data_IF_864664109625
#
_entry.id   IF_864664109625
#
_cell.length_a   1.000
_cell.length_b   1.000
_cell.length_c   1.000
_cell.angle_alpha   90.00
_cell.angle_beta   90.00
_cell.angle_gamma   90.00
#
_symmetry.space_group_name_H-M   'P 1'
#
loop_
_entity.id
_entity.type
_entity.pdbx_description
1 polymer ?
#
# COMPACT_ATOMS: atom_id res chain seq x y z
N UNK A 1 -20.75 -2.03 -8.63
CA UNK A 1 -19.41 -2.76 -7.75
C UNK A 1 -18.54 -1.69 -7.81
N UNK A 2 -17.39 -1.75 -6.62
CA UNK A 2 -17.28 -0.67 -5.95
C UNK A 2 -15.02 -1.51 -6.11
N UNK A 3 -14.61 -0.21 -6.40
CA UNK A 3 -12.98 -0.44 -7.04
C UNK A 3 -12.38 0.38 -6.29
N UNK A 4 -11.57 0.12 -5.20
CA UNK A 4 -10.24 0.75 -4.64
C UNK A 4 -9.07 0.56 -4.73
N UNK A 5 -8.14 0.89 -4.60
CA UNK A 5 -6.83 0.79 -5.07
C UNK A 5 -5.89 1.65 -3.35
N UNK A 6 -4.96 0.97 -2.93
CA UNK A 6 -4.51 1.11 -1.65
C UNK A 6 -3.39 2.37 -1.76
N UNK A 7 -3.32 3.67 -1.12
CA UNK A 7 -2.47 4.42 -0.65
C UNK A 7 -1.90 5.39 -2.22
N UNK A 8 -2.78 4.73 -3.63
CA UNK A 8 -2.79 5.47 -5.34
C UNK A 8 -4.33 5.41 -5.70
N UNK A 9 -3.97 6.18 -6.53
CA UNK A 9 -5.37 6.28 -7.66
C UNK A 9 -5.43 4.61 -8.44
N UNK A 10 -6.90 4.53 -8.40
CA UNK A 10 -7.40 3.72 -9.68
C UNK A 10 -6.64 4.20 -10.97
N UNK A 11 -6.17 3.18 -11.89
CA UNK A 11 -6.25 3.28 -13.27
C UNK A 11 -7.38 3.22 -13.82
N UNK A 12 -8.07 4.06 -14.73
CA UNK A 12 -8.86 3.99 -15.40
C UNK A 12 -8.80 2.92 -16.65
N UNK A 13 -9.54 2.28 -17.27
CA UNK A 13 -9.23 1.64 -17.98
C UNK A 13 -9.12 0.17 -18.22
N UNK A 14 -9.25 -0.54 -16.92
CA UNK A 14 -8.86 -1.66 -16.59
C UNK A 14 -9.98 -2.88 -15.62
N UNK A 15 -10.31 -4.01 -16.32
CA UNK A 15 -11.00 -4.66 -15.47
C UNK A 15 -11.98 -3.68 -15.18
N UNK A 16 -13.14 -3.38 -15.74
CA UNK A 16 -14.37 -2.43 -15.40
C UNK A 16 -14.12 -1.26 -15.11
N UNK A 17 -12.90 -0.36 -14.74
CA UNK A 17 -13.11 0.71 -14.08
C UNK A 17 -12.64 1.83 -15.47
N UNK A 18 -12.96 1.31 -17.01
CA UNK A 18 -13.20 2.54 -17.55
C UNK A 18 -13.95 3.54 -17.12
N UNK A 19 -14.81 4.00 -16.23
CA UNK A 19 -16.06 5.23 -16.14
C UNK A 19 -15.22 5.86 -15.25
N UNK A 20 -14.04 5.50 -14.25
CA UNK A 20 -13.57 5.93 -13.12
C UNK A 20 -12.84 7.13 -13.30
N UNK A 21 -12.99 8.69 -12.29
CA UNK A 21 -12.31 9.68 -12.56
C UNK A 21 -10.74 9.32 -12.38
N UNK A 22 -10.09 10.54 -13.23
CA UNK A 22 -8.89 10.11 -12.83
C UNK A 22 -8.49 10.55 -11.65
N UNK A 23 -7.71 9.90 -11.04
CA UNK A 23 -6.97 10.66 -9.37
C UNK A 23 -8.15 9.98 -8.12
N UNK A 24 -9.25 9.40 -8.46
CA UNK A 24 -9.54 8.76 -7.78
C UNK A 24 -9.47 7.20 -7.13
N UNK A 25 -9.21 7.55 -5.81
CA UNK A 25 -8.33 5.42 -5.23
C UNK A 25 -9.81 5.20 -4.78
N UNK A 26 -10.96 5.54 -4.90
CA UNK A 26 -12.13 4.35 -4.72
C UNK A 26 -13.55 5.22 -5.64
N UNK A 27 -14.16 4.25 -5.97
CA UNK A 27 -14.62 4.37 -7.11
C UNK A 27 -15.91 3.58 -7.38
N UNK A 28 -17.68 3.92 -7.51
CA UNK A 28 -18.27 3.02 -7.52
C UNK A 28 -19.52 2.80 -8.66
N UNK A 29 -19.68 1.67 -9.55
CA UNK A 29 -19.59 1.84 -10.81
C UNK A 29 -21.16 1.06 -10.69
N UNK A 30 -22.08 1.71 -11.58
CA UNK A 30 -23.28 1.22 -11.89
C UNK A 30 -23.60 1.54 -13.15
N UNK A 31 -23.95 -0.36 -13.80
CA UNK A 31 -23.96 -0.17 -15.11
C UNK A 31 -22.82 0.36 -16.22
N UNK A 32 -22.95 2.00 -16.35
CA UNK A 32 -22.37 3.02 -17.31
C UNK A 32 -21.70 4.21 -17.01
N UNK A 33 -22.33 4.23 -15.45
CA UNK A 33 -21.97 5.11 -14.53
C UNK A 33 -20.82 5.20 -14.06
N UNK A 34 -19.85 5.47 -13.37
CA UNK A 34 -18.69 6.05 -12.27
C UNK A 34 -19.09 6.97 -11.29
N UNK A 35 -18.99 6.73 -10.03
CA UNK A 35 -19.22 7.82 -9.34
C UNK A 35 -17.65 7.69 -8.43
N UNK A 36 -17.30 8.58 -8.23
CA UNK A 36 -16.07 8.59 -6.81
C UNK A 36 -16.71 8.72 -5.84
N UNK A 37 -15.57 8.44 -4.89
CA UNK A 37 -15.90 7.96 -3.48
C UNK A 37 -14.60 8.47 -2.37
N UNK A 38 -13.52 9.21 -3.26
CA UNK A 38 -12.57 10.05 -2.76
C UNK A 38 -10.89 9.54 -3.37
N UNK A 39 -10.25 10.52 -3.36
CA UNK A 39 -9.14 10.45 -3.74
C UNK A 39 -7.84 10.41 -2.36
N UNK A 40 -7.15 9.69 -3.22
CA UNK A 40 -5.83 9.24 -1.53
C UNK A 40 -5.08 10.61 -1.49
N UNK A 41 -5.65 11.85 -0.50
CA UNK A 41 -4.74 13.03 -0.38
C UNK A 41 -4.19 12.76 1.28
N UNK A 42 -4.86 12.18 1.95
CA UNK A 42 -4.23 11.93 3.35
C UNK A 42 -3.49 10.50 2.93
N UNK A 43 -2.39 10.47 4.05
CA UNK A 43 -1.55 9.22 4.56
C UNK A 43 -2.71 8.34 5.57
N UNK A 44 -1.96 6.99 5.94
CA UNK A 44 -2.72 5.94 6.63
C UNK A 44 -2.90 6.60 8.34
N UNK A 45 -3.84 6.54 9.03
CA UNK A 45 -4.00 6.79 10.30
C UNK A 45 -3.67 5.66 11.12
N UNK A 46 -2.68 5.59 12.09
CA UNK A 46 -2.89 4.44 13.42
C UNK A 46 -3.93 4.59 14.35
N UNK A 47 -4.82 3.36 14.60
CA UNK A 47 -5.68 2.80 15.12
C UNK A 47 -5.22 1.96 16.56
N UNK A 48 -6.14 2.50 17.81
CA UNK A 48 -5.84 1.09 18.61
C UNK A 48 -5.71 -0.23 17.65
N UNK A 49 -6.71 -0.72 16.94
CA UNK A 49 -6.24 -2.14 16.95
C UNK A 49 -5.96 -2.55 15.35
N UNK A 50 -5.26 -1.27 14.90
CA UNK A 50 -4.64 -1.05 13.41
C UNK A 50 -4.16 -0.23 12.28
N UNK A 51 -4.67 0.01 11.62
CA UNK A 51 -4.71 1.37 10.68
C UNK A 51 -6.08 1.68 10.24
N UNK A 52 -5.92 2.75 9.83
CA UNK A 52 -7.42 3.75 9.18
C UNK A 52 -6.38 3.82 7.64
N UNK A 53 -7.41 4.14 6.30
CA UNK A 53 -7.21 4.77 5.79
C UNK A 53 -8.52 5.33 4.98
N UNK A 54 -8.33 6.81 5.13
CA UNK A 54 -10.07 7.54 4.59
C UNK A 54 -9.36 8.02 3.42
N UNK A 55 -10.49 7.74 2.23
CA UNK A 55 -10.55 8.90 1.13
C UNK A 55 -11.60 10.22 1.20
N UNK A 56 -11.19 11.08 0.60
CA UNK A 56 -12.17 11.97 1.01
C UNK A 56 -12.55 13.04 -0.72
N UNK A 57 -14.03 13.29 -1.20
CA UNK A 57 -14.27 13.94 -2.74
C UNK A 57 -14.11 15.34 -1.83
N UNK A 58 -13.70 16.20 -2.99
CA UNK A 58 -13.89 17.68 -3.03
C UNK A 58 -15.06 18.32 -3.28
N UNK A 59 -15.66 17.61 -4.05
CA UNK A 59 -17.07 18.18 -4.50
C UNK A 59 -18.46 17.32 -3.43
N UNK A 60 -19.78 17.60 -3.22
CA UNK A 60 -20.80 17.07 -2.75
C UNK A 60 -21.81 16.87 -3.45
N UNK A 61 -22.40 15.55 -4.18
CA UNK A 61 -23.67 15.50 -5.04
C UNK A 61 -24.74 15.94 -4.58
N UNK A 62 -25.75 15.79 -5.11
CA UNK A 62 -26.98 16.48 -4.72
C UNK A 62 -27.56 15.06 -3.99
N UNK A 63 -27.94 14.64 -3.17
CA UNK A 63 -28.83 13.71 -2.24
C UNK A 63 -27.92 12.89 -1.40
N UNK A 64 -26.52 13.53 -1.48
CA UNK A 64 -25.81 13.08 -0.11
C UNK A 64 -25.50 13.91 0.70
N UNK A 65 -25.82 13.53 2.17
CA UNK A 65 -25.52 14.09 3.64
C UNK A 65 -24.04 15.03 3.40
N UNK A 66 -23.11 14.10 3.20
CA UNK A 66 -21.86 14.73 3.67
C UNK A 66 -20.80 14.21 2.50
N UNK A 67 -19.39 14.83 1.97
CA UNK A 67 -18.72 14.09 0.80
C UNK A 67 -18.73 12.85 0.97
N UNK A 68 -18.82 12.78 -0.35
CA UNK A 68 -18.35 10.92 -0.92
C UNK A 68 -17.19 10.83 -0.25
N UNK A 69 -17.00 9.74 0.26
CA UNK A 69 -15.98 9.19 1.42
C UNK A 69 -16.06 7.65 1.54
N UNK A 70 -14.11 6.97 1.34
CA UNK A 70 -13.90 6.08 1.78
C UNK A 70 -13.61 5.75 2.60
N UNK A 71 -13.42 4.81 3.59
CA UNK A 71 -12.96 4.55 4.94
C UNK A 71 -12.80 2.98 4.96
N UNK A 72 -11.30 2.68 5.43
CA UNK A 72 -11.03 1.50 4.77
C UNK A 72 -9.90 0.87 6.44
N UNK A 73 -10.56 0.28 7.09
CA UNK A 73 -10.20 -0.23 8.42
C UNK A 73 -9.13 -1.40 8.12
N UNK A 74 -7.78 -1.39 8.57
CA UNK A 74 -7.06 -2.26 8.21
C UNK A 74 -7.22 -3.07 9.40
N UNK A 75 -7.07 -4.49 10.07
CA UNK A 75 -7.18 -5.22 11.07
C UNK A 75 -6.10 -5.98 10.93
N UNK A 76 -5.25 -6.16 12.06
CA UNK A 76 -4.22 -7.27 12.01
C UNK A 76 -5.27 -8.58 12.32
N UNK A 77 -5.18 -9.85 11.72
CA UNK A 77 -5.85 -10.49 12.05
C UNK A 77 -4.79 -11.43 13.53
N UNK A 78 -6.07 -11.67 14.08
CA UNK A 78 -5.58 -12.79 15.86
C UNK A 78 -5.40 -13.59 15.63
N UNK A 79 -5.96 -14.79 14.92
CA UNK A 79 -5.97 -15.59 14.01
C UNK A 79 -6.23 -16.59 12.84
N UNK A 80 -5.83 -17.07 11.89
CA UNK A 80 -5.94 -16.94 10.49
C UNK A 80 -5.50 -15.88 9.80
N UNK A 81 -4.89 -15.84 8.90
CA UNK A 81 -4.30 -15.32 7.82
C UNK A 81 -5.22 -14.26 7.13
N UNK A 82 -4.62 -13.32 5.81
CA UNK A 82 -5.58 -12.28 5.58
C UNK A 82 -6.44 -13.19 5.10
N UNK A 83 -7.50 -11.77 4.67
CA UNK A 83 -8.55 -12.13 4.67
C UNK A 83 -9.41 -11.00 3.06
N UNK A 84 -10.10 -11.45 2.48
CA UNK A 84 -10.92 -10.21 1.42
C UNK A 84 -11.55 -9.53 2.17
N UNK A 85 -11.49 -7.79 1.72
CA UNK A 85 -11.96 -6.82 2.28
C UNK A 85 -13.93 -7.07 2.38
N UNK A 86 -14.15 -6.53 3.36
CA UNK A 86 -15.51 -6.38 3.26
C UNK A 86 -16.34 -5.66 3.36
N UNK A 87 -17.15 -5.50 2.86
CA UNK A 87 -17.88 -4.40 2.55
C UNK A 87 -18.87 -4.28 3.83
N UNK A 88 -19.50 -3.11 4.75
CA UNK A 88 -19.73 -3.04 6.24
C UNK A 88 -21.27 -2.39 6.07
N UNK A 89 -21.23 -1.36 5.01
CA UNK A 89 -22.23 -0.53 5.11
C UNK A 89 -23.29 0.69 4.20
N UNK A 90 -24.08 0.93 4.53
CA UNK A 90 -25.46 1.40 4.09
C UNK A 90 -24.71 2.96 3.22
N UNK A 91 -24.48 2.89 1.75
CA UNK A 91 -24.37 3.67 0.70
C UNK A 91 -25.37 5.13 0.60
N UNK A 92 -26.42 4.95 0.73
CA UNK A 92 -27.30 5.78 0.28
C UNK A 92 -27.43 6.70 0.60
N UNK A 93 -27.72 6.99 1.75
CA UNK A 93 -28.10 8.03 2.38
C UNK A 93 -26.66 9.21 2.96
N UNK A 94 -25.75 8.61 2.94
CA UNK A 94 -24.33 9.28 3.57
C UNK A 94 -23.28 9.75 2.90
N UNK A 95 -23.28 8.74 1.32
CA UNK A 95 -22.47 8.84 0.21
C UNK A 95 -20.95 8.19 0.96
N UNK A 96 -21.14 7.47 2.19
CA UNK A 96 -20.10 6.77 2.65
C UNK A 96 -19.65 5.48 2.42
N UNK A 97 -18.63 4.99 1.94
CA UNK A 97 -18.25 3.77 2.27
C UNK A 97 -17.11 3.45 2.91
N UNK A 98 -17.74 2.42 3.94
CA UNK A 98 -16.95 1.48 4.71
C UNK A 98 -16.49 0.25 4.79
N UNK A 99 -14.77 -0.43 4.20
CA UNK A 99 -14.77 -1.32 4.42
C UNK A 99 -13.80 -1.85 5.37
N UNK A 100 -14.38 -3.34 5.55
CA UNK A 100 -12.93 -3.89 6.80
C UNK A 100 -12.37 -4.44 6.35
N UNK A 101 -10.62 -4.56 6.38
CA UNK A 101 -9.52 -5.25 5.73
C UNK A 101 -9.11 -5.70 6.74
N UNK A 102 -9.00 -7.71 6.59
CA UNK A 102 -8.43 -8.27 8.04
C UNK A 102 -7.19 -8.52 6.77
N UNK A 103 -6.05 -8.13 7.39
CA UNK A 103 -5.05 -8.82 6.58
C UNK A 103 -3.27 -8.49 7.57
N UNK A 104 -2.51 -9.31 7.44
CA UNK A 104 -1.15 -9.62 8.43
C UNK A 104 -0.26 -8.08 7.71
N UNK A 105 -0.72 -7.32 6.67
CA UNK A 105 0.03 -6.19 6.10
C UNK A 105 -0.19 -4.87 7.39
N UNK A 106 -1.72 -5.73 7.96
CA UNK A 106 -2.28 -4.31 8.89
C UNK A 106 -1.22 -4.36 10.56
N UNK A 107 -0.68 -5.66 10.74
CA UNK A 107 0.46 -5.94 11.79
C UNK A 107 1.75 -5.03 11.89
N UNK A 108 2.03 -4.45 13.83
CA UNK A 108 3.09 -3.72 13.51
C UNK A 108 4.25 -4.56 13.48
N UNK A 109 5.36 -3.93 12.17
CA UNK A 109 6.28 -4.83 11.76
C UNK A 109 7.27 -4.41 13.25
N UNK A 110 7.73 -5.51 13.93
CA UNK A 110 8.73 -5.61 14.66
C UNK A 110 10.21 -5.72 13.81
N UNK A 111 11.00 -4.57 14.83
CA UNK A 111 12.67 -4.28 13.72
C UNK A 111 13.14 -5.34 14.30
N UNK A 112 13.42 -6.30 13.69
CA UNK A 112 14.29 -7.27 13.67
C UNK A 112 15.85 -6.84 13.60
N UNK A 113 16.46 -7.09 14.38
CA UNK A 113 18.06 -6.66 13.93
C UNK A 113 18.66 -7.90 14.36
N UNK A 114 19.78 -8.69 13.63
CA UNK A 114 20.26 -9.94 13.74
C UNK A 114 21.77 -9.71 14.22
N UNK A 115 22.66 -10.52 15.17
CA UNK A 115 24.19 -10.25 15.04
C UNK A 115 24.71 -10.94 14.03
N UNK A 116 24.58 -11.70 13.56
CA UNK A 116 24.78 -12.62 13.09
C UNK A 116 24.50 -12.02 10.97
N UNK A 117 24.91 -12.93 9.82
CA UNK A 117 24.68 -12.32 8.92
C UNK A 117 23.24 -13.05 8.20
N UNK A 118 22.52 -13.55 9.24
CA UNK A 118 21.45 -14.33 8.73
C UNK A 118 19.96 -13.59 9.37
N UNK A 119 18.93 -13.10 9.31
CA UNK A 119 18.19 -12.69 9.54
C UNK A 119 16.62 -13.50 9.09
N UNK A 120 15.98 -13.20 10.11
CA UNK A 120 14.89 -14.51 10.11
C UNK A 120 13.74 -13.76 10.59
N UNK A 121 12.68 -13.23 9.98
CA UNK A 121 11.55 -12.89 10.52
C UNK A 121 9.99 -14.18 10.30
N UNK A 122 9.89 -15.09 11.03
CA UNK A 122 8.91 -15.83 10.90
C UNK A 122 7.51 -15.26 10.82
N UNK A 123 7.22 -13.91 11.29
CA UNK A 123 5.96 -13.68 11.52
C UNK A 123 5.14 -13.21 10.14
N UNK A 124 6.44 -12.82 9.09
CA UNK A 124 6.15 -12.04 7.82
C UNK A 124 7.07 -13.26 6.74
N UNK A 125 7.50 -14.42 7.07
CA UNK A 125 8.34 -15.14 6.44
C UNK A 125 9.53 -14.75 5.57
N UNK A 126 10.18 -13.60 6.61
CA UNK A 126 11.42 -13.28 5.36
C UNK A 126 12.40 -14.16 6.31
N UNK A 127 13.16 -14.34 5.20
CA UNK A 127 14.33 -15.15 5.58
C UNK A 127 15.82 -14.38 4.95
N UNK A 128 16.59 -13.26 4.81
CA UNK A 128 17.69 -13.00 4.55
C UNK A 128 18.98 -13.60 4.64
N UNK A 129 19.69 -14.30 4.06
CA UNK A 129 21.01 -15.00 4.02
C UNK A 129 22.13 -13.76 3.29
N UNK A 130 22.99 -13.06 4.21
CA UNK A 130 23.78 -12.68 3.75
C UNK A 130 25.48 -13.39 3.81
N UNK A 131 25.23 -14.31 4.04
CA UNK A 131 26.43 -15.05 4.29
C UNK A 131 27.24 -15.29 2.81
N UNK A 132 26.22 -15.80 1.48
CA UNK A 132 26.86 -15.40 -0.01
C UNK A 132 27.88 -14.72 -0.32
N UNK A 133 27.54 -13.27 0.25
CA UNK A 133 28.71 -12.00 0.22
C UNK A 133 29.48 -12.39 0.62
N UNK A 134 29.94 -12.89 1.51
CA UNK A 134 30.76 -13.31 2.47
C UNK A 134 32.18 -13.88 1.38
N UNK A 135 33.50 -12.60 1.12
CA UNK A 135 34.21 -13.20 0.33
C UNK A 135 35.55 -14.24 1.11
N UNK A 136 36.89 -14.75 -0.06
CA UNK A 136 37.03 -15.45 0.83
C UNK A 136 38.47 -14.80 1.63
N UNK A 137 38.60 -15.13 2.95
CA UNK A 137 40.33 -14.26 3.16
C UNK A 137 40.89 -13.64 2.24
N UNK A 138 41.54 -12.37 2.35
CA UNK A 138 42.18 -11.83 1.03
C UNK A 138 40.76 -11.21 -0.08
N UNK A 139 40.19 -11.26 0.14
CA UNK A 139 38.81 -10.39 -1.19
C UNK A 139 38.38 -9.67 -0.43
N UNK A 140 38.01 -8.60 -1.18
CA UNK A 140 36.70 -7.25 -0.74
C UNK A 140 36.38 -6.65 -1.46
N UNK A 141 35.08 -6.11 -1.16
CA UNK A 141 34.06 -5.24 -2.47
C UNK A 141 34.78 -3.76 -2.15
N UNK A 142 35.44 -3.01 -3.04
CA UNK A 142 35.29 -1.60 -2.90
C UNK A 142 34.28 -0.68 -3.76
N UNK A 143 33.89 -0.34 -2.96
CA UNK A 143 32.69 0.42 -3.61
C UNK A 143 33.20 2.45 -4.25
N UNK A 144 32.85 2.24 -5.75
CA UNK A 144 33.38 3.31 -6.50
C UNK A 144 32.40 4.57 -5.61
N UNK A 145 33.09 5.50 -5.44
CA UNK A 145 32.16 7.10 -4.92
C UNK A 145 32.17 7.66 -6.88
N UNK A 146 30.68 8.33 -7.08
CA UNK A 146 30.75 8.73 -8.21
C UNK A 146 31.06 9.67 -8.49
N UNK A 147 32.10 9.84 -9.68
CA UNK A 147 32.85 11.30 -9.76
C UNK A 147 31.84 12.49 -10.16
N UNK A 148 31.99 13.47 -9.32
CA UNK A 148 31.44 14.80 -9.82
C UNK A 148 32.28 15.44 -10.93
N UNK A 149 33.17 14.53 -10.98
CA UNK A 149 33.82 15.25 -12.75
C UNK A 149 34.06 14.46 -13.77
N UNK A 150 33.43 14.86 -15.19
CA UNK A 150 32.85 14.10 -16.42
C UNK A 150 34.49 13.43 -17.07
N UNK A 151 35.64 13.19 -16.53
CA UNK A 151 36.82 13.07 -17.59
C UNK A 151 37.39 11.62 -16.58
N UNK A 152 36.71 10.94 -15.59
CA UNK A 152 37.60 9.45 -14.70
C UNK A 152 36.50 8.56 -14.98
N UNK A 153 36.91 7.57 -15.99
CA UNK A 153 36.49 6.16 -16.12
C UNK A 153 36.55 5.96 -14.65
N UNK A 154 36.42 6.10 -13.41
CA UNK A 154 36.88 5.26 -12.28
C UNK A 154 36.22 3.79 -11.78
N UNK A 155 35.66 2.75 -12.26
CA UNK A 155 35.40 2.09 -12.01
C UNK A 155 35.95 1.02 -13.08
N UNK A 156 36.49 -0.05 -12.33
CA UNK A 156 36.99 -1.05 -13.03
C UNK A 156 35.47 -2.52 -13.01
N UNK A 157 35.78 -3.44 -14.08
CA UNK A 157 34.46 -4.52 -13.96
C UNK A 157 34.62 -5.31 -12.76
N UNK A 158 33.43 -5.61 -12.37
CA UNK A 158 33.32 -6.54 -11.29
C UNK A 158 33.91 -7.88 -11.88
N UNK A 159 34.93 -8.28 -10.92
CA UNK A 159 35.45 -9.91 -11.42
C UNK A 159 34.81 -10.90 -10.29
#
# INVERSE_FOLDING_TARGET
KIFINVCRDITPGIDGTQNCSLGSGSCKVIGNTAVEFGKPIKGVEVTTSGVRLVYTSAEKPVGCLDFPSTTINFMCPKRGGSKEPLLLSNFLVSCSIEIEWVTEFACPVDYISSSTCQLNMEQHNINIDLSPLKRTPCKYYSACLFPSAPYLNSCPPLS
#
